data_IF_535298245911
#
_entry.id   IF_535298245911
#
_cell.length_a   1.000
_cell.length_b   1.000
_cell.length_c   1.000
_cell.angle_alpha   90.00
_cell.angle_beta   90.00
_cell.angle_gamma   90.00
#
_symmetry.space_group_name_H-M   'P 1'
#
loop_
_entity.id
_entity.type
_entity.pdbx_description
1 polymer ?
#
# COMPACT_ATOMS: atom_id res chain seq x y z
N UNK A 1 -8.85 5.00 18.75
CA UNK A 1 -9.11 4.38 17.54
C UNK A 1 -8.14 4.08 16.56
N UNK A 2 -7.73 3.49 16.20
CA UNK A 2 -6.25 3.54 14.85
C UNK A 2 -7.15 3.51 13.52
N UNK A 3 -6.26 4.35 13.04
CA UNK A 3 -7.08 5.11 11.50
C UNK A 3 -6.57 3.96 10.44
N UNK A 4 -7.64 3.33 10.29
CA UNK A 4 -7.23 1.97 9.32
C UNK A 4 -7.76 2.48 7.66
N UNK A 5 -7.08 2.61 6.89
CA UNK A 5 -6.61 2.49 5.31
C UNK A 5 -6.84 1.38 4.49
N UNK A 6 -8.12 0.87 3.78
CA UNK A 6 -7.70 -0.08 3.13
C UNK A 6 -7.59 0.09 1.43
N UNK A 7 -6.56 -0.07 1.11
CA UNK A 7 -6.08 -0.25 -0.57
C UNK A 7 -6.29 -1.42 -1.36
N UNK A 8 -7.27 -1.96 -2.14
CA UNK A 8 -7.18 -2.97 -3.47
C UNK A 8 -6.32 -2.84 -4.11
N UNK A 9 -5.88 -4.31 -4.69
CA UNK A 9 -5.00 -4.57 -5.24
C UNK A 9 -6.03 -4.99 -6.58
N UNK A 10 -6.39 -5.19 -7.59
CA UNK A 10 -6.77 -5.88 -9.05
C UNK A 10 -6.20 -7.39 -9.39
N UNK A 11 -4.73 -7.49 -9.00
CA UNK A 11 -4.16 -8.95 -9.01
C UNK A 11 -4.75 -9.72 -7.66
N UNK A 12 -5.63 -10.61 -8.44
CA UNK A 12 -6.14 -12.27 -7.41
C UNK A 12 -5.85 -11.39 -6.27
N UNK A 13 -6.90 -10.79 -5.31
CA UNK A 13 -7.45 -10.96 -4.22
C UNK A 13 -6.09 -10.46 -2.98
N UNK A 14 -5.33 -9.63 -3.84
CA UNK A 14 -3.84 -8.94 -2.56
C UNK A 14 -4.67 -7.79 -2.05
N UNK A 15 -4.98 -7.57 -0.78
CA UNK A 15 -5.79 -6.16 0.54
C UNK A 15 -4.25 -5.72 0.78
N UNK A 16 -4.39 -4.73 0.90
CA UNK A 16 -2.89 -3.33 1.42
C UNK A 16 -4.24 -2.93 2.32
N UNK A 17 -3.80 -3.25 3.86
CA UNK A 17 -3.96 -1.98 4.89
C UNK A 17 -3.20 -1.32 5.70
N UNK A 18 -3.27 -0.19 5.66
CA UNK A 18 -2.43 0.58 6.30
C UNK A 18 -3.16 1.59 7.56
N UNK A 19 -2.44 0.94 8.59
CA UNK A 19 -3.15 1.43 10.03
C UNK A 19 -2.02 2.77 10.51
N UNK A 20 -2.58 3.58 10.66
CA UNK A 20 -1.71 4.84 11.32
C UNK A 20 -1.70 4.84 13.17
N UNK A 21 -0.55 4.39 13.66
CA UNK A 21 -0.32 4.47 15.23
C UNK A 21 0.68 5.33 15.42
N UNK A 22 0.10 6.50 15.82
CA UNK A 22 0.75 7.96 16.30
C UNK A 22 1.25 7.90 15.09
N UNK A 23 2.85 7.82 15.84
CA UNK A 23 3.91 8.24 14.86
C UNK A 23 4.18 7.58 13.45
N UNK A 24 3.83 5.95 13.64
CA UNK A 24 4.11 5.49 12.66
C UNK A 24 2.72 4.65 11.82
N UNK A 25 3.52 4.25 10.78
CA UNK A 25 1.78 3.56 9.71
C UNK A 25 2.81 2.03 9.64
N UNK A 26 1.64 0.95 10.02
CA UNK A 26 1.98 -0.23 9.38
C UNK A 26 1.29 -0.66 8.47
N UNK A 27 2.18 -1.17 7.63
CA UNK A 27 1.19 -1.62 5.94
C UNK A 27 1.12 -3.08 6.57
N UNK A 28 -0.29 -3.67 6.39
CA UNK A 28 -0.10 -5.06 5.75
C UNK A 28 -0.99 -5.58 4.12
N UNK A 29 0.05 -6.63 3.65
CA UNK A 29 -0.03 -6.92 2.05
C UNK A 29 -0.63 -8.44 2.74
N UNK A 30 -1.61 -9.02 2.07
CA UNK A 30 -2.23 -10.33 2.72
C UNK A 30 -2.20 -10.80 1.35
N UNK A 31 -1.00 -12.24 1.00
CA UNK A 31 -1.25 -12.93 -0.21
C UNK A 31 -1.39 -14.29 -0.30
N UNK A 32 -2.20 -14.73 -1.14
CA UNK A 32 -2.54 -16.56 -0.85
C UNK A 32 -1.11 -17.22 -0.97
N UNK A 33 -0.35 -16.66 -1.25
CA UNK A 33 1.11 -17.82 -1.52
C UNK A 33 1.48 -17.52 -0.26
N UNK A 34 1.84 -16.57 -0.01
CA UNK A 34 3.21 -16.18 1.22
C UNK A 34 2.47 -15.80 2.74
N UNK A 35 1.26 -15.71 2.94
CA UNK A 35 0.36 -15.29 3.81
C UNK A 35 0.70 -13.60 4.22
N UNK A 36 0.44 -12.89 5.29
CA UNK A 36 0.57 -11.87 5.88
C UNK A 36 2.14 -11.17 5.94
N UNK A 37 2.29 -10.24 5.04
CA UNK A 37 3.37 -9.38 5.21
C UNK A 37 3.21 -8.39 5.99
N UNK A 38 3.79 -8.14 6.91
CA UNK A 38 3.72 -6.44 7.64
C UNK A 38 5.15 -5.57 7.21
N UNK A 39 4.43 -4.27 6.84
CA UNK A 39 5.86 -3.24 6.94
C UNK A 39 5.26 -1.84 7.68
N UNK A 40 6.67 -1.64 8.78
CA UNK A 40 7.14 -0.28 9.26
C UNK A 40 6.87 0.90 9.19
N UNK A 41 6.57 1.78 8.89
CA UNK A 41 7.37 2.86 8.18
C UNK A 41 7.08 4.19 9.57
N UNK A 42 8.23 4.98 9.56
CA UNK A 42 8.65 6.41 10.31
C UNK A 42 8.04 7.51 9.84
N UNK A 43 7.38 7.02 9.06
CA UNK A 43 7.13 8.44 7.74
C UNK A 43 6.37 8.40 6.73
N UNK A 44 5.39 9.07 6.43
CA UNK A 44 4.60 8.76 5.26
C UNK A 44 5.57 8.98 3.86
N UNK A 45 6.65 9.64 3.61
CA UNK A 45 7.45 9.77 2.59
C UNK A 45 8.42 8.87 2.73
N UNK A 46 8.92 7.76 3.75
CA UNK A 46 9.00 6.25 4.18
C UNK A 46 8.14 5.01 2.89
N UNK A 47 6.96 5.34 3.55
CA UNK A 47 5.80 4.63 2.78
C UNK A 47 5.66 4.75 1.63
N UNK A 48 5.65 6.11 0.77
CA UNK A 48 5.52 6.74 -0.38
C UNK A 48 6.92 6.06 -1.85
N UNK A 49 7.87 6.34 -0.80
CA UNK A 49 9.05 5.57 -1.50
C UNK A 49 9.06 4.36 -1.70
N UNK A 50 8.73 2.97 -0.98
CA UNK A 50 8.22 1.62 -0.99
C UNK A 50 7.23 1.46 -1.90
N UNK A 51 6.18 2.08 -1.94
CA UNK A 51 5.10 2.04 -2.78
C UNK A 51 5.13 2.81 -4.41
N UNK A 52 6.58 3.38 -4.49
CA UNK A 52 6.45 3.26 -5.65
C UNK A 52 7.83 2.26 -6.30
N UNK A 53 8.77 1.30 -5.32
CA UNK A 53 9.92 0.57 -5.52
C UNK A 53 8.92 -0.59 -5.61
N UNK A 54 7.69 -0.83 -4.72
CA UNK A 54 6.53 -2.43 -5.18
C UNK A 54 5.96 -2.02 -6.28
N UNK A 55 5.27 -0.96 -6.67
CA UNK A 55 4.27 -0.77 -7.89
C UNK A 55 5.52 0.35 -8.95
N UNK A 56 6.24 -0.54 -9.67
CA UNK A 56 7.07 0.47 -10.41
C UNK A 56 6.28 0.76 -11.54
N UNK A 57 6.29 1.74 -12.00
CA UNK A 57 5.02 2.71 -13.32
C UNK A 57 5.31 1.71 -14.37
N UNK A 58 6.67 1.01 -14.74
CA UNK A 58 6.58 0.22 -15.94
C UNK A 58 6.26 -1.23 -15.99
N UNK A 59 6.39 -1.54 -14.95
CA UNK A 59 5.50 -2.71 -14.50
C UNK A 59 4.55 -2.78 -13.81
N UNK A 60 3.73 -1.91 -13.83
CA UNK A 60 2.51 -2.16 -12.92
C UNK A 60 1.52 -2.50 -14.22
N UNK A 61 0.82 -3.60 -13.61
CA UNK A 61 0.01 -4.10 -15.02
C UNK A 61 -1.65 -3.81 -14.57
N UNK A 62 -1.63 -2.43 -15.06
CA UNK A 62 -2.98 -1.80 -14.99
C UNK A 62 -2.64 -0.21 -16.07
N UNK A 63 -4.00 0.35 -16.23
CA UNK A 63 -3.96 1.43 -16.37
C UNK A 63 -3.17 2.24 -15.99
N UNK A 64 -2.56 3.46 -16.50
CA UNK A 64 -2.09 4.95 -15.82
C UNK A 64 -3.24 5.52 -14.82
N UNK A 65 -4.61 5.43 -15.38
CA UNK A 65 -5.28 5.91 -14.23
C UNK A 65 -5.50 5.03 -13.09
N UNK A 66 -5.29 4.01 -13.41
CA UNK A 66 -5.58 2.47 -12.41
C UNK A 66 -4.27 2.96 -11.19
N UNK A 67 -3.01 3.12 -11.73
CA UNK A 67 -1.96 3.47 -11.39
C UNK A 67 -1.67 5.26 -9.94
N UNK A 68 -2.15 6.00 -10.78
CA UNK A 68 -2.51 7.43 -10.46
C UNK A 68 -3.67 7.29 -8.49
N UNK A 69 -4.53 6.66 -9.23
CA UNK A 69 -5.29 6.31 -8.30
C UNK A 69 -5.21 5.02 -6.72
N UNK A 70 -4.20 4.43 -7.28
CA UNK A 70 -3.29 3.48 -6.23
C UNK A 70 -2.35 4.70 -5.21
N UNK A 71 -1.58 5.03 -6.04
CA UNK A 71 -0.55 6.05 -5.43
C UNK A 71 -1.52 6.69 -4.70
N UNK A 72 -2.54 7.59 -5.39
CA UNK A 72 -3.37 8.38 -4.28
C UNK A 72 -3.95 7.97 -3.47
N UNK A 73 -4.44 6.43 -3.49
CA UNK A 73 -5.09 6.36 -2.14
C UNK A 73 -3.91 6.26 -0.71
N UNK A 74 -2.43 6.16 -1.20
CA UNK A 74 -1.64 5.84 -0.54
C UNK A 74 -1.63 7.25 0.06
N UNK A 75 -1.05 8.07 -0.39
CA UNK A 75 -1.32 9.49 -0.11
C UNK A 75 -1.97 10.42 0.67
N UNK A 76 -3.57 10.00 0.61
CA UNK A 76 -4.15 10.29 1.43
C UNK A 76 -4.40 9.37 3.06
N UNK A 77 -3.51 8.14 3.30
CA UNK A 77 -3.22 7.57 4.70
C UNK A 77 -2.80 8.43 5.63
#
# INVERSE_FOLDING_TARGET
MIKKHTIYKKDKWNMLTVEVNGKQLILREISEEWGEDCHTFLSRPEMMHWVHERFPKDRFEGTEEEYDALVEAFRQV
#
